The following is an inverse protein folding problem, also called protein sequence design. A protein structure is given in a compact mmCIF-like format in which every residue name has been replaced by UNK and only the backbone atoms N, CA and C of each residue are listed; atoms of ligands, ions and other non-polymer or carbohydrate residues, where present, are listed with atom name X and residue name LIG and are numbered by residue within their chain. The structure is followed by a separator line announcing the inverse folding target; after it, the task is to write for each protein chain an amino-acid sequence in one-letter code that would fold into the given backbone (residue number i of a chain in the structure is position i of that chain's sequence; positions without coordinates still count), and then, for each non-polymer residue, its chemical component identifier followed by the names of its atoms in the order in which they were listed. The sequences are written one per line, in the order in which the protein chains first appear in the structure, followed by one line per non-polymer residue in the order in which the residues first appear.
data_IF_802288105858
#
_entry.id   IF_802288105858
#
_cell.length_a   1.000
_cell.length_b   1.000
_cell.length_c   1.000
_cell.angle_alpha   90.00
_cell.angle_beta   90.00
_cell.angle_gamma   90.00
#
_symmetry.space_group_name_H-M   'P 1'
#
loop_
_entity.id
_entity.type
_entity.pdbx_description
1 polymer ?
#
# COMPACT_ATOMS: atom_id res chain seq x y z
N UNK A 1 -2.76 25.12 -57.53
CA UNK A 1 -1.68 26.46 -56.74
C UNK A 1 -2.09 25.66 -55.34
N UNK A 2 -1.99 24.38 -54.99
CA UNK A 2 -2.13 24.09 -53.11
C UNK A 2 -0.75 23.70 -52.68
N UNK A 3 0.67 23.34 -53.66
CA UNK A 3 1.69 22.30 -52.76
C UNK A 3 2.94 23.59 -52.22
N UNK A 4 2.49 24.52 -52.25
CA UNK A 4 3.70 25.55 -51.83
C UNK A 4 2.95 26.08 -50.74
N UNK A 5 2.28 26.27 -50.24
CA UNK A 5 1.79 26.66 -48.53
C UNK A 5 2.22 25.87 -47.62
N UNK A 6 2.33 24.17 -47.75
CA UNK A 6 2.52 23.37 -46.78
C UNK A 6 3.58 23.38 -46.80
N UNK A 7 4.71 23.50 -47.28
CA UNK A 7 6.13 23.14 -47.05
C UNK A 7 6.46 24.64 -46.26
N UNK A 8 6.07 25.68 -46.75
CA UNK A 8 6.70 26.81 -45.53
C UNK A 8 6.15 27.07 -44.05
N UNK A 9 4.86 26.37 -43.79
CA UNK A 9 4.46 25.94 -42.85
C UNK A 9 5.48 25.32 -41.73
N UNK A 10 5.49 24.25 -42.50
CA UNK A 10 6.29 23.07 -41.80
C UNK A 10 7.85 23.10 -41.63
N UNK A 11 8.41 24.07 -42.69
CA UNK A 11 9.84 24.63 -42.32
C UNK A 11 9.63 25.90 -41.46
N UNK A 12 8.84 26.63 -41.30
CA UNK A 12 8.15 27.60 -40.12
C UNK A 12 8.51 27.33 -38.45
N UNK A 13 7.58 25.96 -38.02
CA UNK A 13 7.37 25.55 -37.47
C UNK A 13 8.57 24.51 -36.58
N UNK A 14 9.33 24.49 -37.91
CA UNK A 14 11.34 23.47 -37.71
C UNK A 14 11.79 24.88 -37.26
N UNK A 15 11.93 26.17 -37.42
CA UNK A 15 12.81 27.29 -37.24
C UNK A 15 12.69 27.75 -36.11
N UNK A 16 11.25 27.92 -35.22
CA UNK A 16 11.02 27.88 -34.25
C UNK A 16 11.63 26.89 -32.91
N UNK A 17 11.41 25.74 -33.47
CA UNK A 17 12.23 24.45 -32.69
C UNK A 17 13.90 24.80 -32.39
N UNK A 18 14.47 25.09 -33.14
CA UNK A 18 15.92 25.33 -33.06
C UNK A 18 16.22 26.65 -32.50
N UNK A 19 15.41 27.93 -32.59
CA UNK A 19 16.06 29.14 -31.64
C UNK A 19 15.76 28.96 -29.68
N UNK A 20 14.74 28.22 -29.35
CA UNK A 20 14.87 27.99 -28.02
C UNK A 20 15.88 27.59 -27.30
N UNK A 21 17.02 27.32 -27.77
CA UNK A 21 18.12 26.05 -27.04
C UNK A 21 19.30 27.06 -26.35
N UNK A 22 18.80 28.54 -25.89
CA UNK A 22 20.03 29.38 -25.02
C UNK A 22 19.58 30.09 -23.97
N UNK A 23 19.31 29.03 -22.84
CA UNK A 23 19.52 30.04 -21.74
C UNK A 23 19.81 29.50 -20.60
N UNK A 24 20.93 28.92 -19.97
CA UNK A 24 21.49 27.54 -18.85
C UNK A 24 22.02 28.97 -18.54
N UNK A 25 21.61 29.63 -17.73
CA UNK A 25 22.50 30.36 -16.71
C UNK A 25 22.32 29.57 -15.44
N UNK A 26 23.90 29.30 -14.79
CA UNK A 26 24.29 28.63 -13.67
C UNK A 26 23.97 29.81 -13.11
N UNK A 27 23.44 29.14 -11.73
CA UNK A 27 23.72 30.02 -10.63
C UNK A 27 23.83 29.12 -9.28
N UNK A 28 24.97 28.84 -9.25
CA UNK A 28 25.57 28.08 -7.78
C UNK A 28 25.46 29.40 -6.62
N UNK A 29 24.46 28.86 -5.73
CA UNK A 29 24.72 29.62 -4.19
C UNK A 29 23.49 29.05 -3.10
N UNK A 30 24.79 28.45 -2.71
CA UNK A 30 23.94 27.68 -1.28
C UNK A 30 23.88 26.87 -0.62
N UNK A 31 24.19 25.53 -0.61
CA UNK A 31 24.04 24.34 -0.07
C UNK A 31 24.10 24.94 1.60
N UNK A 32 23.09 25.01 2.28
CA UNK A 32 22.99 24.91 3.96
C UNK A 32 23.15 23.83 4.73
N UNK A 33 24.88 24.04 4.34
CA UNK A 33 25.12 22.50 5.89
C UNK A 33 24.58 22.84 7.27
N UNK A 34 23.56 21.87 7.25
CA UNK A 34 23.27 22.04 8.69
C UNK A 34 23.40 21.43 9.67
N UNK A 35 24.23 21.34 10.05
CA UNK A 35 25.32 20.52 11.58
C UNK A 35 24.57 19.41 12.04
N UNK A 36 24.97 18.17 11.86
CA UNK A 36 23.96 17.00 12.88
C UNK A 36 24.34 17.62 14.13
N UNK A 37 23.25 17.50 14.88
CA UNK A 37 23.48 17.76 16.65
C UNK A 37 24.03 16.02 16.68
N UNK A 38 24.60 16.20 17.54
CA UNK A 38 25.59 14.90 18.15
C UNK A 38 24.76 15.06 19.19
N UNK A 39 23.60 14.14 19.68
CA UNK A 39 23.35 13.28 20.88
C UNK A 39 24.07 12.47 21.44
N UNK A 40 24.90 13.16 22.35
CA UNK A 40 25.59 12.20 23.54
C UNK A 40 25.09 11.79 23.93
N UNK A 41 24.49 9.91 23.79
CA UNK A 41 23.55 9.11 24.44
C UNK A 41 25.12 9.02 25.89
N UNK A 42 24.53 9.27 26.79
CA UNK A 42 25.64 8.63 28.18
C UNK A 42 25.44 7.38 28.56
N UNK A 43 26.38 6.47 28.73
CA UNK A 43 26.16 5.21 28.47
C UNK A 43 25.45 4.42 29.92
N UNK A 44 24.61 3.63 29.39
CA UNK A 44 23.71 3.14 30.68
C UNK A 44 24.88 2.25 31.84
N UNK A 45 24.02 2.09 33.05
CA UNK A 45 24.86 1.18 33.68
C UNK A 45 24.92 -0.21 33.48
N UNK A 46 26.21 -0.88 34.10
CA UNK A 46 26.10 -2.02 33.64
C UNK A 46 25.29 -3.18 34.99
N UNK A 47 24.63 -4.23 34.31
CA UNK A 47 23.77 -4.75 35.44
C UNK A 47 24.88 -5.80 36.39
N UNK A 48 24.45 -5.64 37.85
CA UNK A 48 25.05 -6.07 38.98
C UNK A 48 25.19 -7.42 39.18
N UNK A 49 25.82 -8.26 38.50
CA UNK A 49 25.72 -9.40 39.19
C UNK A 49 25.91 -10.07 40.37
N UNK A 50 24.76 -10.46 41.03
CA UNK A 50 24.50 -11.07 42.47
C UNK A 50 25.26 -12.81 42.35
N UNK A 51 26.22 -12.83 43.56
CA UNK A 51 26.80 -13.68 43.92
C UNK A 51 25.69 -14.50 44.43
N UNK A 52 25.18 -15.60 45.05
CA UNK A 52 24.50 -16.62 45.94
C UNK A 52 25.94 -17.45 46.73
N UNK A 53 25.76 -16.88 47.73
CA UNK A 53 27.15 -18.39 48.53
C UNK A 53 26.12 -19.25 48.53
N UNK A 54 26.26 -20.45 48.62
CA UNK A 54 25.98 -21.72 49.26
C UNK A 54 26.12 -22.05 50.15
N UNK A 55 26.16 -22.39 51.07
CA UNK A 55 26.73 -22.53 52.62
C UNK A 55 26.69 -24.23 52.93
N UNK A 56 27.75 -24.89 53.51
CA UNK A 56 27.96 -25.86 53.35
C UNK A 56 27.06 -26.77 54.79
N UNK A 57 26.39 -28.06 54.64
CA UNK A 57 25.66 -28.68 55.74
C UNK A 57 26.76 -29.33 56.81
N UNK A 58 26.64 -29.53 57.80
CA UNK A 58 27.55 -30.23 59.01
C UNK A 58 27.29 -31.71 59.43
N UNK A 59 28.08 -32.51 60.24
CA UNK A 59 28.68 -33.68 59.39
C UNK A 59 27.49 -35.41 60.56
N UNK A 60 27.71 -35.96 60.42
CA UNK A 60 27.88 -37.41 60.35
C UNK A 60 27.56 -38.55 61.53
N UNK A 61 27.09 -39.58 61.61
CA UNK A 61 26.45 -40.63 62.27
C UNK A 61 27.24 -41.96 61.60
N UNK A 62 28.13 -43.47 62.94
CA UNK A 62 28.24 -44.22 62.37
C UNK A 62 28.12 -45.33 61.97
N UNK A 63 28.56 -46.07 61.11
CA UNK A 63 28.65 -47.14 60.80
C UNK A 63 28.78 -48.22 61.47
N UNK A 64 27.62 -49.46 61.80
CA UNK A 64 27.86 -50.74 62.05
C UNK A 64 28.33 -51.61 60.92
N UNK A 65 29.45 -52.64 61.28
CA UNK A 65 29.68 -54.13 60.70
C UNK A 65 28.65 -54.88 59.59
N UNK A 66 29.43 -55.37 58.37
CA UNK A 66 28.81 -56.00 57.68
C UNK A 66 28.05 -57.27 57.87
N UNK A 67 27.00 -58.31 58.07
CA UNK A 67 27.01 -59.58 57.93
C UNK A 67 27.28 -60.11 56.90
N UNK A 68 27.72 -61.48 56.83
CA UNK A 68 28.23 -62.03 55.31
C UNK A 68 27.37 -62.26 54.34
N UNK A 69 27.84 -62.05 53.25
CA UNK A 69 26.99 -62.26 51.60
C UNK A 69 26.03 -63.55 51.57
N UNK A 70 25.11 -63.44 51.36
CA UNK A 70 24.07 -64.62 51.10
C UNK A 70 24.14 -64.75 49.72
N UNK A 71 24.23 -66.36 49.10
CA UNK A 71 24.58 -67.13 47.99
C UNK A 71 24.48 -66.60 46.97
N UNK A 72 24.42 -66.23 45.81
CA UNK A 72 24.44 -65.71 44.29
C UNK A 72 22.94 -66.50 43.81
N UNK A 73 21.54 -65.61 43.86
CA UNK A 73 20.64 -66.66 43.33
C UNK A 73 20.79 -66.09 41.87
N UNK A 74 20.29 -66.88 40.94
CA UNK A 74 20.49 -66.70 39.64
C UNK A 74 19.31 -66.73 39.20
N UNK A 75 18.66 -65.65 38.69
CA UNK A 75 17.29 -65.28 37.91
C UNK A 75 17.08 -65.98 36.93
N UNK A 76 15.72 -66.46 36.82
CA UNK A 76 15.62 -67.05 35.88
C UNK A 76 15.30 -66.03 34.40
N UNK A 77 15.45 -66.58 33.46
CA UNK A 77 15.25 -65.93 32.07
C UNK A 77 13.91 -65.48 31.81
N UNK A 78 13.74 -64.02 31.73
CA UNK A 78 12.45 -63.08 31.30
C UNK A 78 11.84 -63.15 30.10
N UNK A 79 10.36 -63.79 29.98
CA UNK A 79 9.55 -63.99 29.12
C UNK A 79 9.57 -63.15 27.78
N UNK A 80 9.77 -63.70 26.23
CA UNK A 80 9.68 -63.23 25.44
C UNK A 80 9.24 -61.89 24.99
N UNK A 81 8.89 -60.96 24.47
CA UNK A 81 8.10 -59.68 24.69
C UNK A 81 7.37 -60.05 23.25
N UNK A 82 5.88 -60.22 23.79
CA UNK A 82 4.80 -60.29 22.61
C UNK A 82 5.05 -58.77 21.36
N UNK A 83 5.33 -59.86 20.54
CA UNK A 83 4.60 -58.61 18.90
C UNK A 83 3.87 -57.56 19.14
N UNK A 84 3.71 -56.55 19.07
CA UNK A 84 2.58 -55.32 19.23
C UNK A 84 2.47 -55.19 17.61
N UNK A 85 1.33 -55.95 16.96
CA UNK A 85 0.66 -54.85 15.78
C UNK A 85 0.44 -53.48 15.47
N UNK A 86 0.95 -52.67 14.91
CA UNK A 86 0.91 -51.43 14.66
C UNK A 86 -0.69 -50.93 14.37
N UNK A 87 -1.18 -50.05 14.80
CA UNK A 87 -2.74 -49.79 14.14
C UNK A 87 -2.49 -49.49 12.87
N UNK A 88 -3.83 -49.64 12.08
CA UNK A 88 -3.89 -49.62 10.61
C UNK A 88 -3.87 -48.02 10.47
N UNK A 89 -2.95 -47.53 9.32
CA UNK A 89 -2.66 -46.29 8.95
C UNK A 89 -4.21 -45.99 8.55
N UNK A 90 -4.70 -44.73 9.10
CA UNK A 90 -5.91 -44.18 8.68
C UNK A 90 -5.61 -44.04 6.91
N UNK A 91 -7.06 -44.15 6.45
CA UNK A 91 -7.05 -43.83 4.80
C UNK A 91 -6.81 -42.35 4.68
N UNK A 92 -6.15 -42.05 3.43
CA UNK A 92 -6.15 -40.64 3.35
C UNK A 92 -7.31 -40.06 2.75
N UNK A 93 -7.45 -38.65 3.98
CA UNK A 93 -8.77 -38.11 3.64
C UNK A 93 -9.19 -37.63 2.31
N UNK A 94 -10.10 -37.47 1.75
CA UNK A 94 -10.64 -37.71 0.03
C UNK A 94 -10.30 -35.98 -0.26
N UNK A 95 -10.04 -35.53 -0.84
CA UNK A 95 -9.19 -34.24 -1.49
C UNK A 95 -10.53 -33.65 -1.38
N UNK A 96 -9.99 -32.12 -0.48
CA UNK A 96 -10.91 -31.04 -0.02
C UNK A 96 -11.18 -30.27 -1.48
N UNK A 97 -12.71 -30.16 -1.53
CA UNK A 97 -12.86 -29.59 -2.94
C UNK A 97 -12.51 -28.34 -2.89
N UNK A 98 -11.95 -27.61 -3.42
CA UNK A 98 -11.33 -25.82 -3.17
C UNK A 98 -13.30 -24.98 -3.80
N UNK A 99 -13.67 -24.47 -3.15
CA UNK A 99 -14.93 -23.60 -3.43
C UNK A 99 -14.18 -23.01 -4.98
N UNK A 100 -14.93 -22.78 -6.15
CA UNK A 100 -14.98 -21.75 -7.12
C UNK A 100 -14.15 -20.75 -6.27
N UNK A 101 -12.86 -20.39 -7.32
CA UNK A 101 -12.29 -18.42 -7.40
C UNK A 101 -13.68 -17.97 -7.75
N UNK A 102 -13.77 -16.75 -6.72
CA UNK A 102 -14.91 -15.60 -7.03
C UNK A 102 -14.57 -15.24 -8.60
N UNK A 103 -15.72 -15.03 -9.03
CA UNK A 103 -15.60 -14.69 -10.79
C UNK A 103 -14.94 -13.49 -10.76
N UNK A 104 -14.22 -13.10 -11.66
CA UNK A 104 -13.17 -11.71 -12.22
C UNK A 104 -14.04 -10.60 -12.79
N UNK A 105 -14.60 -9.42 -12.32
CA UNK A 105 -15.40 -8.19 -12.75
C UNK A 105 -14.47 -7.73 -13.39
N UNK A 106 -15.12 -6.85 -14.25
CA UNK A 106 -13.91 -5.76 -14.71
C UNK A 106 -14.99 -4.16 -13.86
N UNK A 107 -13.91 -3.26 -13.84
CA UNK A 107 -13.79 -1.86 -12.53
C UNK A 107 -14.51 -0.71 -13.29
N UNK A 108 -15.46 0.04 -12.26
CA UNK A 108 -15.50 1.18 -13.08
C UNK A 108 -15.61 1.66 -11.84
N UNK A 109 -14.89 2.74 -11.97
CA UNK A 109 -15.00 4.16 -11.00
C UNK A 109 -15.76 5.12 -11.29
N UNK A 110 -15.96 5.58 -9.84
CA UNK A 110 -16.91 7.12 -10.43
C UNK A 110 -16.34 8.19 -8.59
N UNK A 111 -16.47 9.18 -9.20
CA UNK A 111 -16.65 10.07 -7.89
C UNK A 111 -16.57 11.63 -8.26
N UNK A 112 -16.77 13.03 -7.74
CA UNK A 112 -16.92 14.33 -7.84
C UNK A 112 -15.45 14.94 -7.73
N UNK A 113 -15.93 15.99 -7.94
CA UNK A 113 -14.86 16.90 -8.01
C UNK A 113 -15.03 18.65 -7.90
N UNK A 114 -14.75 18.71 -6.77
CA UNK A 114 -14.71 20.68 -6.53
C UNK A 114 -14.08 21.26 -6.24
N UNK A 115 -14.43 22.40 -6.59
CA UNK A 115 -13.78 23.77 -6.03
C UNK A 115 -14.05 24.45 -4.45
N UNK A 116 -12.99 24.03 -3.53
CA UNK A 116 -13.06 24.95 -2.28
C UNK A 116 -13.59 26.25 -2.36
N UNK A 117 -14.06 26.92 -1.34
CA UNK A 117 -14.43 28.54 -1.72
C UNK A 117 -13.41 29.41 -0.52
N UNK A 118 -13.28 30.34 -1.47
CA UNK A 118 -12.76 31.25 -0.53
C UNK A 118 -12.85 31.52 0.77
N UNK A 119 -13.92 31.45 0.85
CA UNK A 119 -14.09 31.68 2.22
C UNK A 119 -13.80 31.06 3.35
N UNK A 120 -13.47 29.84 2.77
CA UNK A 120 -12.39 28.67 4.50
C UNK A 120 -11.07 28.39 3.57
N UNK A 121 -10.21 29.43 3.78
CA UNK A 121 -8.87 29.00 2.93
C UNK A 121 -8.19 28.48 4.11
N UNK A 122 -7.62 26.99 3.80
CA UNK A 122 -7.13 25.93 4.23
C UNK A 122 -7.58 25.01 4.94
N UNK A 123 -8.72 25.06 5.16
CA UNK A 123 -9.53 24.00 5.67
C UNK A 123 -10.54 22.95 4.71
N UNK A 124 -10.15 21.86 5.78
CA UNK A 124 -10.52 20.50 4.67
C UNK A 124 -12.26 20.77 4.29
N UNK A 125 -12.69 21.30 3.91
CA UNK A 125 -14.34 21.43 4.06
C UNK A 125 -14.68 21.51 2.52
N UNK A 126 -15.83 21.01 2.51
CA UNK A 126 -16.75 21.00 0.73
C UNK A 126 -18.16 22.33 0.88
N UNK A 127 -18.41 23.09 2.23
CA UNK A 127 -18.95 24.23 2.82
C UNK A 127 -18.91 25.52 1.57
N UNK A 128 -19.87 25.61 0.63
CA UNK A 128 -19.62 26.58 -0.26
C UNK A 128 -18.77 26.49 -1.97
N UNK A 129 -18.40 24.72 -1.35
CA UNK A 129 -17.34 24.84 -2.96
C UNK A 129 -18.54 24.82 -4.00
N UNK A 130 -17.84 24.57 -5.35
CA UNK A 130 -19.13 24.22 -6.49
C UNK A 130 -18.34 23.14 -7.46
N UNK A 131 -19.21 22.14 -7.88
CA UNK A 131 -18.63 21.50 -8.89
C UNK A 131 -17.58 21.81 -9.80
N UNK A 132 -16.83 21.30 -10.06
CA UNK A 132 -15.68 21.91 -11.25
C UNK A 132 -16.33 20.52 -12.22
N UNK A 133 -16.45 21.46 -13.87
CA UNK A 133 -17.08 20.52 -14.64
C UNK A 133 -14.92 20.30 -15.39
N UNK A 134 -14.76 19.16 -16.16
CA UNK A 134 -13.60 19.45 -16.93
C UNK A 134 -12.47 19.17 -16.41
N UNK A 135 -12.29 19.32 -14.77
CA UNK A 135 -10.99 18.61 -14.08
C UNK A 135 -10.88 17.02 -14.47
N UNK A 136 -9.55 16.86 -14.77
CA UNK A 136 -9.30 15.23 -14.51
C UNK A 136 -8.11 14.55 -13.75
N UNK A 137 -8.73 13.40 -13.58
CA UNK A 137 -8.67 12.72 -12.83
C UNK A 137 -7.66 11.02 -12.91
N UNK A 138 -7.10 10.82 -12.57
CA UNK A 138 -6.09 9.62 -13.16
C UNK A 138 -6.40 8.32 -11.89
N UNK A 139 -6.78 7.35 -12.53
CA UNK A 139 -6.54 5.60 -11.66
C UNK A 139 -5.54 5.34 -12.04
N UNK A 140 -4.69 5.29 -11.38
CA UNK A 140 -3.44 4.32 -11.43
C UNK A 140 -3.17 3.47 -10.00
N UNK A 141 -3.15 2.19 -11.30
CA UNK A 141 -3.00 0.32 -10.17
C UNK A 141 -1.58 0.41 -10.01
N UNK A 142 -0.99 -0.11 -9.61
CA UNK A 142 0.87 -0.32 -9.12
C UNK A 142 0.63 -1.83 -8.82
N UNK A 143 0.45 -2.72 -10.01
CA UNK A 143 0.68 -4.09 -10.10
C UNK A 143 2.28 -4.54 -10.28
N UNK A 144 2.83 -5.03 -9.86
CA UNK A 144 4.53 -5.79 -9.79
C UNK A 144 5.07 -5.74 -11.12
N UNK A 145 4.25 -6.03 -11.94
CA UNK A 145 4.82 -6.18 -12.88
C UNK A 145 4.91 -4.92 -13.98
N UNK A 146 3.60 -4.10 -14.52
CA UNK A 146 3.75 -2.68 -14.93
C UNK A 146 2.29 -1.93 -13.86
N UNK A 147 2.58 -0.87 -13.85
CA UNK A 147 1.93 0.19 -13.34
C UNK A 147 0.97 0.97 -14.36
N UNK A 148 -0.42 0.42 -14.57
CA UNK A 148 -1.01 0.69 -15.25
C UNK A 148 -1.94 2.05 -14.48
N UNK A 149 -2.05 3.25 -15.67
CA UNK A 149 -2.87 4.38 -15.53
C UNK A 149 -4.23 4.65 -16.55
N UNK A 150 -5.13 5.24 -16.24
CA UNK A 150 -6.62 5.61 -17.30
C UNK A 150 -6.98 7.14 -16.27
N UNK A 151 -7.05 8.09 -17.47
CA UNK A 151 -7.65 8.98 -17.00
C UNK A 151 -9.06 9.60 -17.53
N UNK A 152 -9.96 10.20 -16.46
CA UNK A 152 -11.42 10.72 -17.02
C UNK A 152 -11.51 12.09 -16.26
N UNK A 153 -12.68 12.79 -17.19
CA UNK A 153 -12.50 14.20 -17.44
C UNK A 153 -13.40 13.86 -16.20
N UNK A 154 -14.12 15.24 -15.71
CA UNK A 154 -15.36 15.81 -14.95
C UNK A 154 -16.30 16.05 -16.15
N UNK A 155 -17.56 15.98 -15.83
CA UNK A 155 -18.89 16.46 -16.08
C UNK A 155 -18.99 17.55 -15.21
N UNK A 156 -20.16 18.56 -16.04
CA UNK A 156 -21.03 20.00 -15.84
C UNK A 156 -20.94 19.81 -14.13
N UNK A 157 -21.58 18.89 -13.95
CA UNK A 157 -21.83 18.95 -12.00
C UNK A 157 -20.71 18.12 -11.19
N UNK A 158 -19.45 18.27 -11.59
CA UNK A 158 -18.21 17.69 -11.36
C UNK A 158 -17.87 16.24 -11.14
N UNK A 159 -18.91 15.46 -11.71
CA UNK A 159 -19.19 14.21 -11.42
C UNK A 159 -18.27 13.75 -12.68
N UNK A 160 -17.43 12.35 -12.28
CA UNK A 160 -16.51 11.25 -13.13
C UNK A 160 -16.95 10.12 -13.25
N UNK A 161 -17.14 9.27 -14.54
CA UNK A 161 -17.52 7.90 -14.55
C UNK A 161 -16.20 7.64 -15.32
N UNK A 162 -15.43 6.75 -14.82
CA UNK A 162 -14.15 5.91 -15.29
C UNK A 162 -13.92 4.68 -15.16
N UNK A 163 -14.70 4.38 -16.91
CA UNK A 163 -14.17 2.88 -17.05
C UNK A 163 -12.86 2.07 -17.33
N UNK A 164 -12.30 1.58 -17.45
CA UNK A 164 -10.38 1.15 -17.55
C UNK A 164 -10.96 0.58 -18.85
N UNK A 165 -10.30 0.36 -19.57
CA UNK A 165 -10.07 -0.78 -20.48
C UNK A 165 -9.78 -2.20 -20.11
N UNK A 166 -10.01 -2.97 -20.78
CA UNK A 166 -10.54 -4.42 -20.39
C UNK A 166 -9.10 -5.05 -19.37
N UNK A 167 -8.80 -4.18 -18.56
CA UNK A 167 -7.12 -4.68 -17.47
C UNK A 167 -7.41 -4.19 -16.45
N UNK A 168 -8.04 -3.93 -16.03
CA UNK A 168 -8.08 -3.66 -14.48
C UNK A 168 -9.59 -4.78 -13.71
N UNK A 169 -9.46 -5.87 -13.04
CA UNK A 169 -10.29 -6.81 -12.36
C UNK A 169 -10.87 -6.41 -10.53
N UNK A 170 -11.76 -6.62 -10.37
CA UNK A 170 -11.78 -6.47 -8.97
C UNK A 170 -10.70 -7.35 -7.94
N UNK A 171 -9.94 -8.33 -8.50
CA UNK A 171 -8.64 -8.46 -8.16
C UNK A 171 -7.61 -7.82 -8.31
N UNK A 172 -7.10 -6.87 -9.30
CA UNK A 172 -6.10 -5.86 -9.02
C UNK A 172 -6.57 -4.40 -8.32
N UNK A 173 -7.89 -4.15 -8.41
CA UNK A 173 -8.11 -3.13 -7.83
C UNK A 173 -7.95 -2.52 -6.32
N UNK A 174 -7.61 -3.33 -5.99
CA UNK A 174 -6.88 -3.12 -4.16
C UNK A 174 -5.51 -2.38 -4.41
N UNK A 175 -4.81 -2.38 -5.43
CA UNK A 175 -3.73 -1.96 -5.64
C UNK A 175 -3.91 -0.14 -6.12
N UNK A 176 -4.87 -0.50 -6.87
CA UNK A 176 -5.68 1.17 -7.66
C UNK A 176 -5.40 2.42 -6.26
N UNK A 177 -5.75 3.08 -6.53
CA UNK A 177 -5.94 4.84 -6.15
C UNK A 177 -6.40 5.87 -7.37
N UNK A 178 -7.00 6.74 -6.71
CA UNK A 178 -7.41 7.91 -7.60
C UNK A 178 -6.95 9.05 -7.13
N UNK A 179 -6.08 10.06 -8.07
CA UNK A 179 -5.71 10.79 -7.84
C UNK A 179 -5.84 12.27 -8.38
N UNK A 180 -6.11 13.24 -7.91
CA UNK A 180 -6.52 14.67 -9.13
C UNK A 180 -4.90 14.92 -9.93
N UNK A 181 -5.46 15.55 -10.62
CA UNK A 181 -4.43 15.67 -11.58
C UNK A 181 -3.99 17.26 -11.97
N UNK A 182 -5.46 17.68 -12.75
CA UNK A 182 -5.61 19.17 -13.07
C UNK A 182 -6.74 19.43 -13.19
N UNK A 183 -7.37 20.80 -13.24
CA UNK A 183 -8.60 21.68 -12.91
C UNK A 183 -9.04 22.26 -14.02
N UNK A 184 -8.45 21.84 -15.12
CA UNK A 184 -8.71 22.92 -16.33
C UNK A 184 -9.89 22.41 -17.18
N UNK A 185 -10.87 23.30 -17.63
CA UNK A 185 -10.75 24.56 -18.29
C UNK A 185 -10.65 25.81 -16.85
N UNK A 186 -10.97 25.43 -15.78
CA UNK A 186 -10.96 26.04 -14.49
C UNK A 186 -9.61 26.69 -14.12
N UNK A 187 -9.58 28.31 -14.80
CA UNK A 187 -8.54 28.99 -14.37
C UNK A 187 -8.18 29.47 -13.08
N UNK A 188 -9.33 30.12 -11.81
CA UNK A 188 -9.91 30.19 -10.82
C UNK A 188 -9.10 28.83 -9.44
N UNK A 189 -9.58 27.63 -10.02
CA UNK A 189 -9.37 26.95 -9.09
C UNK A 189 -8.32 25.79 -9.36
N UNK A 190 -6.78 25.78 -9.79
CA UNK A 190 -6.08 25.49 -10.22
C UNK A 190 -4.69 24.15 -8.63
N UNK A 191 -5.35 25.21 -7.15
CA UNK A 191 -4.41 24.40 -6.40
C UNK A 191 -4.84 22.96 -6.04
N UNK A 192 -4.26 21.73 -6.40
CA UNK A 192 -4.30 20.37 -5.77
C UNK A 192 -4.62 20.45 -4.50
N UNK A 193 -5.39 20.40 -4.31
CA UNK A 193 -5.58 20.01 -2.15
C UNK A 193 -5.80 18.15 -1.87
N UNK A 194 -5.26 18.38 -0.73
CA UNK A 194 -4.74 16.52 -0.34
C UNK A 194 -6.39 16.16 0.00
N UNK A 195 -7.83 17.23 0.37
CA UNK A 195 -9.33 16.46 0.44
C UNK A 195 -9.32 15.31 0.13
N UNK A 196 -9.51 13.93 1.00
CA UNK A 196 -9.98 12.80 0.72
C UNK A 196 -8.78 11.89 0.04
N UNK A 197 -7.68 12.50 0.16
CA UNK A 197 -6.39 11.84 -0.59
C UNK A 197 -6.39 12.17 -1.79
N UNK A 198 -6.80 13.50 -2.27
CA UNK A 198 -6.65 13.74 -3.33
C UNK A 198 -5.47 13.92 -4.44
N UNK A 199 -4.06 14.07 -3.31
CA UNK A 199 -2.64 14.65 -4.00
C UNK A 199 -1.95 12.92 -3.31
N UNK A 200 -2.44 12.14 -2.47
CA UNK A 200 -1.86 11.35 -1.57
C UNK A 200 -1.96 9.85 -2.07
N UNK A 201 -3.04 10.02 -3.11
CA UNK A 201 -4.14 9.20 -3.32
C UNK A 201 -5.25 8.36 -3.14
N UNK A 202 -6.22 8.35 -3.64
CA UNK A 202 -7.26 7.85 -2.59
C UNK A 202 -8.29 6.47 -2.48
N UNK A 203 -8.19 5.52 -1.73
CA UNK A 203 -8.46 3.64 -1.85
C UNK A 203 -10.07 3.86 -2.26
N UNK A 204 -10.16 2.98 -3.30
CA UNK A 204 -11.13 2.60 -3.69
C UNK A 204 -12.43 1.86 -3.01
N UNK A 205 -13.64 2.47 -2.76
CA UNK A 205 -14.37 2.04 -2.26
C UNK A 205 -15.93 0.75 -2.65
N UNK A 206 -16.11 -0.52 -2.40
CA UNK A 206 -16.97 -1.23 -3.38
C UNK A 206 -18.61 -0.53 -2.92
N UNK A 207 -19.13 0.31 -4.27
CA UNK A 207 -20.48 0.39 -3.78
C UNK A 207 -21.31 -0.77 -4.49
N UNK A 208 -22.32 -1.49 -3.84
CA UNK A 208 -23.12 -2.34 -3.82
C UNK A 208 -24.46 -1.66 -4.58
N UNK A 209 -24.64 -2.63 -5.83
CA UNK A 209 -25.25 -2.46 -7.02
C UNK A 209 -26.95 -2.22 -6.65
N UNK A 210 -27.74 -1.19 -6.99
CA UNK A 210 -28.97 -1.71 -6.46
C UNK A 210 -29.77 -2.56 -7.58
N UNK A 211 -29.07 -2.68 -8.75
CA UNK A 211 -29.48 -3.65 -9.69
C UNK A 211 -27.98 -4.34 -10.15
N UNK A 212 -28.20 -5.82 -11.48
CA UNK A 212 -27.40 -6.58 -11.82
C UNK A 212 -26.37 -5.04 -12.97
N UNK A 213 -25.35 -4.62 -12.67
CA UNK A 213 -24.46 -4.30 -13.64
C UNK A 213 -23.65 -5.50 -14.04
N UNK A 214 -22.98 -5.11 -15.13
CA UNK A 214 -21.67 -5.60 -16.22
C UNK A 214 -20.10 -5.83 -15.28
N UNK A 215 -20.04 -4.58 -14.38
CA UNK A 215 -19.17 -3.94 -13.62
C UNK A 215 -19.28 -4.36 -12.08
N UNK A 216 -17.96 -4.07 -11.29
CA UNK A 216 -17.80 -3.80 -10.01
C UNK A 216 -17.85 -2.36 -10.08
N UNK A 217 -18.56 -1.49 -9.58
CA UNK A 217 -18.22 -0.19 -9.07
C UNK A 217 -18.00 0.23 -7.65
N UNK A 218 -16.84 1.21 -8.14
CA UNK A 218 -16.13 2.03 -6.65
C UNK A 218 -16.38 3.46 -6.83
N UNK A 219 -16.79 3.85 -5.94
CA UNK A 219 -16.21 5.33 -5.25
C UNK A 219 -15.16 5.65 -4.68
N UNK A 220 -14.75 6.98 -4.88
CA UNK A 220 -13.76 7.94 -4.19
C UNK A 220 -14.24 9.24 -4.44
N UNK A 221 -13.64 9.90 -2.99
CA UNK A 221 -13.45 11.29 -3.14
C UNK A 221 -15.00 11.36 -2.38
N UNK A 222 -15.45 12.70 -2.09
CA UNK A 222 -15.68 13.78 -3.18
C UNK A 222 -13.90 14.44 -2.77
N UNK A 223 -13.16 14.60 -4.16
CA UNK A 223 -12.05 15.55 -3.76
C UNK A 223 -11.89 17.21 -4.41
N UNK A 224 -10.96 18.13 -4.13
CA UNK A 224 -11.08 18.97 -4.84
C UNK A 224 -10.13 20.05 -4.70
N UNK A 225 -9.91 21.15 -5.65
CA UNK A 225 -8.90 22.18 -5.55
C UNK A 225 -9.29 23.54 -5.01
N UNK A 226 -8.43 24.19 -4.67
CA UNK A 226 -8.74 25.11 -3.94
C UNK A 226 -8.30 25.94 -4.95
N UNK A 227 -8.91 27.74 -4.83
CA UNK A 227 -9.01 28.68 -5.86
C UNK A 227 -7.42 29.50 -5.24
N UNK A 228 -6.68 30.00 -6.00
CA UNK A 228 -6.12 31.23 -5.45
C UNK A 228 -7.02 32.48 -4.71
N UNK A 229 -7.07 32.48 -3.49
CA UNK A 229 -7.50 33.83 -2.83
C UNK A 229 -6.20 34.42 -1.94
#
# INVERSE_FOLDING_TARGET
MGFLGVKLSLAFQLSLLLLGSLTVSGEEAAESKRSPVYYIHAPAPAPAHHHHQAHAPAPLKPYPHPPPAPKAYVPAPAPAPKSRIPPPKPAPAPPKVLPPLPARTLVAVQGVVYCKSCKYPGVDTLLGATPISGATVKLQCNNTKYPTSHEATTAKNGYFFLQPPKTITTYGVHKCKVFLVKSLPSASCQLKTNLNQGISGAVLRYEKPKSPLSFALYSVGPFAFAPKC
#
